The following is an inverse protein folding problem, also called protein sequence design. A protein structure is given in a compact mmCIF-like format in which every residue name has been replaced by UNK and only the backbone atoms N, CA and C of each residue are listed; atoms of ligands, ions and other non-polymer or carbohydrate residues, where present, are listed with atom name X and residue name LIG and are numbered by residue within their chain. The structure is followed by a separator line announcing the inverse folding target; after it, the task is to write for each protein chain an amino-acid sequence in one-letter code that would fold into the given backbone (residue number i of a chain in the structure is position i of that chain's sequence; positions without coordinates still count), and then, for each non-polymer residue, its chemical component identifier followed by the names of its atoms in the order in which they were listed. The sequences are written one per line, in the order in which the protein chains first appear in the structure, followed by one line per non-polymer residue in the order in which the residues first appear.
data_IF_894539699500
#
_entry.id   IF_894539699500
#
_cell.length_a   1.000
_cell.length_b   1.000
_cell.length_c   1.000
_cell.angle_alpha   90.00
_cell.angle_beta   90.00
_cell.angle_gamma   90.00
#
_symmetry.space_group_name_H-M   'P 1'
#
loop_
_entity.id
_entity.type
_entity.pdbx_description
1 polymer ?
#
# COMPACT_ATOMS: atom_id res chain seq x y z
N UNK A 1 17.65 4.66 7.72
CA UNK A 1 17.41 4.65 8.82
C UNK A 1 16.15 3.18 9.19
N UNK A 2 16.50 2.38 9.84
CA UNK A 2 14.99 1.36 9.81
C UNK A 2 14.09 1.68 10.54
N UNK A 3 12.53 1.97 10.44
CA UNK A 3 11.62 2.41 11.06
C UNK A 3 11.86 1.05 12.32
N UNK A 4 11.62 1.69 13.96
CA UNK A 4 11.41 1.39 14.86
C UNK A 4 10.46 -0.01 14.74
N UNK A 5 10.35 -1.10 15.44
CA UNK A 5 9.12 -1.87 15.46
C UNK A 5 7.76 -1.55 14.96
N UNK A 6 7.28 -0.07 15.85
CA UNK A 6 5.99 0.37 16.36
C UNK A 6 5.49 0.99 15.15
N UNK A 7 6.85 1.55 14.33
CA UNK A 7 6.45 2.89 12.76
C UNK A 7 6.40 1.22 11.85
N UNK A 8 7.15 0.33 12.20
CA UNK A 8 7.16 -0.26 11.03
C UNK A 8 5.47 -0.95 10.73
N UNK A 9 4.69 -1.45 11.96
CA UNK A 9 3.31 -1.63 12.62
C UNK A 9 2.44 -0.60 12.03
N UNK A 10 2.89 0.42 12.43
CA UNK A 10 1.87 1.53 11.82
C UNK A 10 2.00 1.74 10.12
N UNK A 11 3.27 1.92 9.17
CA UNK A 11 3.49 1.94 8.50
C UNK A 11 2.35 0.56 7.20
N UNK A 12 2.63 -0.27 8.40
CA UNK A 12 2.11 -1.29 7.97
C UNK A 12 0.39 -1.29 7.66
N UNK A 13 -0.35 -1.01 8.80
CA UNK A 13 -2.00 -0.76 9.15
C UNK A 13 -2.08 0.78 7.89
N UNK A 14 -1.49 1.43 8.02
CA UNK A 14 -1.96 2.52 6.80
C UNK A 14 -1.88 2.52 5.60
N UNK A 15 -0.99 1.58 5.15
CA UNK A 15 -0.41 1.21 3.89
C UNK A 15 -1.60 0.23 3.17
N UNK A 16 -2.02 -0.99 3.93
CA UNK A 16 -3.14 -1.45 3.91
C UNK A 16 -4.47 -1.14 3.79
N UNK A 17 -4.71 0.03 4.64
CA UNK A 17 -5.79 1.28 4.62
C UNK A 17 -5.88 1.28 3.08
N UNK A 18 -4.95 2.43 3.05
CA UNK A 18 -4.59 3.46 1.80
C UNK A 18 -4.57 2.16 0.40
N UNK A 19 -4.58 1.20 0.63
CA UNK A 19 -4.89 -0.30 -0.61
C UNK A 19 -5.85 -0.22 -0.90
N UNK A 20 -6.61 -0.35 0.26
CA UNK A 20 -8.26 -0.85 0.05
C UNK A 20 -8.74 0.37 -0.04
N UNK A 21 -8.53 1.29 -0.03
CA UNK A 21 -9.33 2.70 -0.37
C UNK A 21 -9.22 3.02 -1.80
N UNK A 22 -7.90 2.69 -2.25
CA UNK A 22 -7.51 2.85 -4.07
C UNK A 22 -8.15 1.51 -4.21
N UNK A 23 -8.84 0.62 -4.12
CA UNK A 23 -9.08 -0.89 -4.60
C UNK A 23 -10.99 -0.11 -4.88
N UNK A 24 -11.02 0.20 -3.53
CA UNK A 24 -12.82 0.46 -3.79
C UNK A 24 -12.58 2.15 -4.70
N UNK A 25 -11.74 2.87 -4.97
CA UNK A 25 -12.13 3.89 -5.80
C UNK A 25 -11.82 3.14 -6.81
N UNK A 26 -11.04 2.39 -8.05
CA UNK A 26 -10.91 1.40 -9.00
C UNK A 26 -12.27 0.73 -9.32
N UNK A 27 -12.56 -0.04 -8.26
CA UNK A 27 -13.71 -1.00 -8.80
C UNK A 27 -14.73 -1.20 -7.93
N UNK A 28 -15.04 0.05 -7.10
CA UNK A 28 -16.43 0.66 -6.40
C UNK A 28 -17.72 0.90 -7.40
N UNK A 29 -19.05 0.42 -7.17
CA UNK A 29 -20.30 0.55 -7.74
C UNK A 29 -19.79 2.08 -7.83
N UNK A 30 -20.33 2.51 -9.20
CA UNK A 30 -20.38 3.79 -9.52
C UNK A 30 -18.85 4.85 -9.70
N UNK A 31 -17.66 4.10 -9.50
CA UNK A 31 -16.59 5.08 -9.95
C UNK A 31 -16.83 5.42 -11.43
N UNK A 32 -16.78 6.22 -11.42
CA UNK A 32 -16.69 7.18 -13.10
C UNK A 32 -15.27 7.95 -12.81
N UNK A 33 -14.30 7.00 -13.05
CA UNK A 33 -13.28 6.78 -12.78
C UNK A 33 -12.28 7.30 -14.92
N UNK A 34 -11.36 8.35 -15.20
CA UNK A 34 -11.31 8.43 -16.70
C UNK A 34 -10.22 7.15 -16.68
N UNK A 35 -9.08 6.70 -17.62
CA UNK A 35 -8.01 6.06 -17.99
C UNK A 35 -7.01 6.61 -17.20
N UNK A 36 -6.70 8.04 -17.32
CA UNK A 36 -5.40 8.58 -16.85
C UNK A 36 -5.65 8.11 -15.02
N UNK A 37 -7.10 8.56 -14.60
CA UNK A 37 -7.12 8.40 -13.17
C UNK A 37 -6.98 6.85 -12.91
N UNK A 38 -7.38 5.86 -13.38
CA UNK A 38 -7.03 3.99 -13.52
C UNK A 38 -6.17 4.41 -13.28
N UNK A 39 -5.31 4.32 -14.56
CA UNK A 39 -3.79 4.40 -14.26
C UNK A 39 -2.83 5.20 -13.00
N UNK A 40 -3.27 6.23 -12.88
CA UNK A 40 -2.70 6.67 -11.57
C UNK A 40 -2.92 5.89 -10.26
N UNK A 41 -4.02 5.60 -10.05
CA UNK A 41 -4.51 4.48 -8.32
C UNK A 41 -3.43 3.61 -9.25
N UNK A 42 -3.48 2.97 -10.37
CA UNK A 42 -2.82 1.71 -10.28
C UNK A 42 -1.57 1.65 -9.84
N UNK A 43 -0.78 2.66 -10.63
CA UNK A 43 0.44 3.17 -10.24
C UNK A 43 0.70 3.83 -8.74
N UNK A 44 -0.36 3.87 -7.90
CA UNK A 44 -0.21 4.21 -6.77
C UNK A 44 -0.52 3.40 -5.36
N UNK A 45 -1.60 2.43 -6.33
CA UNK A 45 -1.17 1.11 -5.53
C UNK A 45 -0.13 -0.08 -5.25
N UNK A 46 0.30 0.14 -6.81
CA UNK A 46 1.63 -0.92 -6.61
C UNK A 46 2.64 -0.58 -5.79
N UNK A 47 2.94 0.74 -5.65
CA UNK A 47 3.80 1.85 -4.82
C UNK A 47 3.61 1.22 -3.08
N UNK A 48 2.39 1.29 -2.68
CA UNK A 48 2.34 0.49 -1.21
C UNK A 48 2.08 -0.27 -1.07
N UNK A 49 1.87 -1.59 -2.68
CA UNK A 49 2.12 -2.90 -2.14
C UNK A 49 3.47 -3.88 -2.40
N UNK A 50 4.22 -2.57 -2.94
CA UNK A 50 6.01 -2.47 -2.90
C UNK A 50 6.20 -2.40 -1.31
N UNK A 51 5.99 -1.44 -0.73
CA UNK A 51 6.37 -0.97 0.57
C UNK A 51 5.73 -1.66 1.63
N UNK A 52 4.45 -2.30 1.31
CA UNK A 52 4.79 -3.66 2.88
C UNK A 52 5.27 -4.99 2.14
N UNK A 53 5.72 -5.19 0.89
CA UNK A 53 6.32 -6.20 0.42
C UNK A 53 8.01 -6.01 1.43
N UNK A 54 8.74 -4.62 1.13
CA UNK A 54 9.73 -4.36 1.77
C UNK A 54 9.69 -4.52 3.19
N UNK A 55 8.23 -3.96 3.73
CA UNK A 55 8.07 -4.10 5.32
C UNK A 55 8.35 -5.87 6.19
N UNK A 56 7.94 -6.39 4.69
CA UNK A 56 7.50 -7.46 5.34
C UNK A 56 9.23 -8.23 5.34
N UNK A 57 9.78 -8.25 4.60
CA UNK A 57 11.13 -8.53 4.13
C UNK A 57 12.21 -8.11 5.25
N UNK A 58 12.05 -6.65 5.78
CA UNK A 58 13.10 -6.26 6.62
C UNK A 58 12.32 -6.83 7.72
N UNK A 59 10.86 -7.10 8.41
CA UNK A 59 10.90 -8.36 9.33
C UNK A 59 11.90 -9.50 9.25
N UNK A 60 11.45 -9.96 8.65
CA UNK A 60 12.02 -11.62 7.99
C UNK A 60 13.47 -11.26 8.20
N UNK A 61 14.34 -10.10 7.82
CA UNK A 61 15.40 -10.42 8.21
C UNK A 61 15.94 -10.19 9.77
N UNK A 62 15.41 -9.02 9.88
CA UNK A 62 15.24 -9.04 11.52
C UNK A 62 15.51 -10.06 12.56
N UNK A 63 14.53 -10.58 11.92
CA UNK A 63 14.16 -12.22 13.01
C UNK A 63 14.95 -13.04 12.70
N UNK A 64 15.83 -12.95 11.53
CA UNK A 64 16.94 -14.10 11.24
C UNK A 64 18.17 -13.51 12.24
#
# INVERSE_FOLDING_TARGET
MPYTYSQELLINTLAKEKVRDLQQELYGKGSVISDRQREALIRECREYQELLYQNRLNRQLEVR
#
